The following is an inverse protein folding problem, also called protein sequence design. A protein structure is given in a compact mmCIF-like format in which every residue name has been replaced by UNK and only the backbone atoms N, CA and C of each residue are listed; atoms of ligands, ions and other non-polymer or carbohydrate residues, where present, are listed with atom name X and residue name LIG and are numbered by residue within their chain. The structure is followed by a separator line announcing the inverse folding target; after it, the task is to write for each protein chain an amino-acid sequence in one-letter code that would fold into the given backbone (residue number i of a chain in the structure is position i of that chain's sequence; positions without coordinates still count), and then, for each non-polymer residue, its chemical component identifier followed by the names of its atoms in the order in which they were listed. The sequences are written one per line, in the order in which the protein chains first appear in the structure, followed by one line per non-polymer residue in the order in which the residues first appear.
data_IF_451302800577
#
_entry.id   IF_451302800577
#
_cell.length_a   1.000
_cell.length_b   1.000
_cell.length_c   1.000
_cell.angle_alpha   90.00
_cell.angle_beta   90.00
_cell.angle_gamma   90.00
#
_symmetry.space_group_name_H-M   'P 1'
#
loop_
_entity.id
_entity.type
_entity.pdbx_description
1 polymer ?
#
# COMPACT_ATOMS: atom_id res chain seq x y z
N UNK A 1 16.86 -42.70 42.49
CA UNK A 1 15.95 -43.50 42.03
C UNK A 1 15.09 -44.54 42.87
N UNK A 2 13.97 -44.92 42.19
CA UNK A 2 12.91 -45.47 42.91
C UNK A 2 13.22 -46.97 43.38
N UNK A 3 13.68 -47.33 42.51
CA UNK A 3 14.11 -48.97 43.06
C UNK A 3 15.90 -49.69 43.07
N UNK A 4 16.27 -49.64 43.38
CA UNK A 4 17.74 -50.75 43.32
C UNK A 4 17.82 -52.00 42.67
N UNK A 5 18.74 -52.18 41.45
CA UNK A 5 18.65 -53.33 40.04
C UNK A 5 18.22 -54.35 40.80
N UNK A 6 18.63 -54.94 42.22
CA UNK A 6 17.59 -55.91 42.83
C UNK A 6 16.25 -56.05 43.09
N UNK A 7 16.21 -55.29 43.55
CA UNK A 7 14.33 -55.10 43.73
C UNK A 7 13.57 -54.74 42.63
N UNK A 8 14.07 -54.05 41.21
CA UNK A 8 13.79 -54.36 39.87
C UNK A 8 13.84 -55.07 39.33
N UNK A 9 14.35 -56.27 39.74
CA UNK A 9 14.34 -57.42 38.95
C UNK A 9 13.37 -58.18 39.97
N UNK A 10 12.92 -58.09 41.25
CA UNK A 10 12.14 -58.87 41.75
C UNK A 10 10.58 -58.12 41.46
N UNK A 11 10.39 -57.28 40.98
CA UNK A 11 9.47 -56.41 40.50
C UNK A 11 9.15 -57.18 38.95
N UNK A 12 9.88 -57.45 38.19
CA UNK A 12 9.99 -57.84 37.15
C UNK A 12 9.91 -59.52 36.86
N UNK A 13 10.15 -59.91 38.49
CA UNK A 13 10.04 -61.36 38.33
C UNK A 13 11.06 -62.28 37.47
N UNK A 14 11.96 -61.63 37.42
CA UNK A 14 13.57 -62.05 36.58
C UNK A 14 15.02 -62.26 37.55
N UNK A 15 15.55 -63.07 37.09
CA UNK A 15 17.38 -63.45 37.60
C UNK A 15 17.92 -62.05 37.71
N UNK A 16 18.49 -61.50 38.53
CA UNK A 16 19.35 -60.26 38.89
C UNK A 16 20.60 -60.58 37.77
N UNK A 17 20.62 -61.64 36.97
CA UNK A 17 22.04 -62.04 35.93
C UNK A 17 21.19 -62.03 34.83
N UNK A 18 19.52 -61.76 34.20
CA UNK A 18 18.77 -61.79 33.58
C UNK A 18 19.99 -61.19 32.42
N UNK A 19 19.79 -61.41 30.94
CA UNK A 19 20.19 -60.42 29.66
C UNK A 19 19.15 -59.64 29.22
N UNK A 20 19.60 -58.54 28.65
CA UNK A 20 18.85 -57.43 28.04
C UNK A 20 17.79 -58.67 27.12
N UNK A 21 18.01 -59.50 26.58
CA UNK A 21 17.07 -60.18 25.70
C UNK A 21 15.98 -60.54 26.74
N UNK A 22 16.42 -61.26 27.51
CA UNK A 22 15.44 -61.58 28.99
C UNK A 22 14.48 -60.50 29.62
N UNK A 23 15.07 -59.47 29.74
CA UNK A 23 14.36 -58.11 30.18
C UNK A 23 13.29 -57.47 29.18
N UNK A 24 13.85 -57.80 27.58
CA UNK A 24 13.00 -57.70 26.74
C UNK A 24 11.35 -58.33 26.94
N UNK A 25 11.74 -59.38 26.49
CA UNK A 25 10.75 -60.64 26.63
C UNK A 25 10.01 -60.78 27.41
N UNK A 26 10.53 -60.22 28.80
CA UNK A 26 9.54 -60.24 30.17
C UNK A 26 8.92 -58.94 30.13
N UNK A 27 9.31 -58.19 29.83
CA UNK A 27 8.37 -57.05 29.33
C UNK A 27 7.17 -56.86 28.39
N UNK A 28 7.47 -57.31 27.55
CA UNK A 28 7.01 -57.72 26.50
C UNK A 28 5.76 -58.49 26.90
N UNK A 29 6.00 -59.47 27.51
CA UNK A 29 4.47 -60.26 28.08
C UNK A 29 3.34 -59.30 29.20
N UNK A 30 4.51 -58.61 29.70
CA UNK A 30 3.70 -57.42 30.73
C UNK A 30 2.59 -57.03 30.17
N UNK A 31 3.65 -56.18 28.81
CA UNK A 31 2.88 -54.96 27.53
C UNK A 31 1.51 -55.56 27.32
N UNK A 32 1.69 -57.12 26.81
CA UNK A 32 0.82 -57.50 25.96
C UNK A 32 -0.69 -58.07 27.32
N UNK A 33 -0.43 -58.39 28.88
CA UNK A 33 -1.46 -58.55 29.50
C UNK A 33 -1.80 -57.52 29.90
N UNK A 34 -1.15 -56.11 30.29
CA UNK A 34 -1.36 -54.71 30.03
C UNK A 34 -2.84 -54.29 29.05
N UNK A 35 -2.62 -54.25 27.90
CA UNK A 35 -2.99 -54.12 26.97
C UNK A 35 -4.35 -55.42 26.83
N UNK A 36 -4.11 -56.21 27.26
CA UNK A 36 -5.53 -57.33 27.20
C UNK A 36 -6.32 -56.79 28.39
N UNK A 37 -5.80 -56.22 29.59
CA UNK A 37 -6.96 -55.76 30.59
C UNK A 37 -7.25 -54.56 29.96
N UNK A 38 -6.53 -53.43 29.38
CA UNK A 38 -7.25 -52.28 29.11
C UNK A 38 -8.15 -52.64 28.07
N UNK A 39 -7.97 -53.43 27.12
CA UNK A 39 -9.01 -53.53 26.17
C UNK A 39 -10.67 -54.54 26.25
N UNK A 40 -10.36 -54.93 27.88
CA UNK A 40 -11.53 -55.69 28.34
C UNK A 40 -12.20 -55.24 29.12
N UNK A 41 -11.83 -54.20 29.65
CA UNK A 41 -12.27 -53.39 31.05
C UNK A 41 -12.00 -53.49 32.03
N UNK A 42 -10.97 -54.39 32.34
CA UNK A 42 -10.65 -55.41 33.69
C UNK A 42 -9.94 -54.90 34.20
N UNK A 43 -8.76 -53.48 34.06
CA UNK A 43 -8.00 -52.61 34.15
C UNK A 43 -8.17 -52.09 35.78
N UNK A 44 -7.99 -52.03 36.65
CA UNK A 44 -8.22 -51.58 38.16
C UNK A 44 -7.17 -50.71 38.49
N UNK A 45 -7.34 -49.87 39.43
CA UNK A 45 -5.89 -48.89 39.85
C UNK A 45 -4.65 -49.35 40.24
N UNK A 46 -4.76 -50.74 41.17
CA UNK A 46 -3.78 -51.41 41.53
C UNK A 46 -3.19 -52.43 39.84
N UNK A 47 -3.76 -52.68 39.27
CA UNK A 47 -3.35 -53.24 38.10
C UNK A 47 -2.40 -52.02 37.15
N UNK A 48 -2.76 -51.07 37.22
CA UNK A 48 -2.54 -49.58 36.71
C UNK A 48 -1.57 -49.44 37.21
N UNK A 49 -0.94 -48.92 38.59
CA UNK A 49 0.07 -49.23 39.47
C UNK A 49 1.03 -49.90 39.76
N UNK A 50 0.64 -51.22 39.60
CA UNK A 50 1.77 -52.35 39.24
C UNK A 50 2.63 -52.46 37.93
N UNK A 51 1.33 -51.70 36.75
CA UNK A 51 2.00 -51.85 35.57
C UNK A 51 3.31 -50.59 35.27
N UNK A 52 2.55 -49.58 36.04
CA UNK A 52 3.89 -48.54 36.33
C UNK A 52 4.87 -48.73 37.13
N UNK A 53 5.23 -49.44 38.36
CA UNK A 53 6.15 -49.92 39.12
C UNK A 53 6.99 -51.41 37.96
N UNK A 54 6.44 -51.77 37.27
CA UNK A 54 7.11 -52.74 36.37
C UNK A 54 7.94 -52.07 35.44
N UNK A 55 7.20 -50.86 34.78
CA UNK A 55 8.01 -50.60 33.73
C UNK A 55 8.90 -49.50 34.04
N UNK A 56 8.94 -48.89 35.30
CA UNK A 56 10.06 -48.42 35.99
C UNK A 56 11.24 -49.07 36.27
N UNK A 57 10.97 -49.75 36.75
CA UNK A 57 11.65 -51.72 36.98
C UNK A 57 12.74 -51.76 35.46
N UNK A 58 11.89 -52.18 34.60
CA UNK A 58 12.50 -52.08 33.39
C UNK A 58 13.42 -51.15 32.88
N UNK A 59 12.58 -49.99 33.34
CA UNK A 59 13.96 -48.78 32.37
C UNK A 59 14.68 -48.83 33.47
N UNK A 60 15.13 -49.07 34.48
CA UNK A 60 16.29 -49.06 35.74
C UNK A 60 17.04 -50.25 35.04
N UNK A 61 16.85 -51.36 34.57
CA UNK A 61 17.50 -52.42 34.34
C UNK A 61 17.84 -52.33 32.86
N UNK A 62 17.45 -51.93 32.19
CA UNK A 62 18.17 -51.20 30.82
C UNK A 62 18.79 -50.05 30.66
N UNK A 63 19.02 -49.41 31.79
CA UNK A 63 20.04 -48.15 32.02
C UNK A 63 19.62 -47.25 31.11
N UNK A 64 18.13 -46.88 31.08
CA UNK A 64 17.59 -45.62 31.09
C UNK A 64 17.68 -45.22 32.51
N UNK A 65 17.84 -43.60 32.44
CA UNK A 65 17.84 -42.98 33.36
C UNK A 65 16.03 -42.41 33.46
N UNK A 66 15.66 -42.80 34.98
CA UNK A 66 14.48 -43.02 35.46
C UNK A 66 14.37 -41.55 36.05
N UNK A 67 15.16 -41.00 36.23
CA UNK A 67 15.39 -39.29 37.08
C UNK A 67 15.10 -38.14 35.61
N UNK A 68 14.21 -38.39 35.08
CA UNK A 68 13.86 -36.90 34.76
C UNK A 68 13.26 -36.33 36.45
N UNK A 69 13.99 -35.18 36.24
CA UNK A 69 13.72 -33.57 37.34
C UNK A 69 12.59 -33.73 37.25
N UNK A 70 11.85 -33.10 38.01
CA UNK A 70 10.12 -32.89 37.82
C UNK A 70 10.47 -31.16 38.15
N UNK A 71 10.97 -30.48 37.29
CA UNK A 71 11.48 -29.40 37.08
C UNK A 71 10.60 -28.50 37.94
N UNK A 72 10.01 -27.97 39.06
CA UNK A 72 9.32 -27.68 39.26
C UNK A 72 9.70 -26.12 38.80
N UNK A 73 8.81 -25.72 37.78
CA UNK A 73 9.42 -24.60 37.22
C UNK A 73 8.65 -23.49 38.03
N UNK A 74 9.29 -22.50 38.50
CA UNK A 74 8.76 -21.49 39.75
C UNK A 74 7.91 -20.40 38.50
N UNK A 75 6.39 -20.70 39.19
CA UNK A 75 5.48 -19.56 38.53
C UNK A 75 5.96 -18.74 38.28
N UNK A 76 6.05 -18.15 36.78
CA UNK A 76 6.11 -16.69 36.19
C UNK A 76 4.93 -15.79 36.53
N UNK A 77 4.93 -14.57 36.53
CA UNK A 77 3.37 -13.84 36.38
C UNK A 77 2.97 -13.69 35.33
N UNK A 78 3.38 -14.04 34.10
CA UNK A 78 2.50 -14.71 33.18
C UNK A 78 1.77 -16.02 33.31
N UNK A 79 2.16 -16.97 34.12
CA UNK A 79 1.55 -17.98 34.33
C UNK A 79 0.10 -18.12 35.22
N UNK A 80 0.64 -16.83 36.37
CA UNK A 80 -0.42 -16.01 37.14
C UNK A 80 -1.71 -15.46 36.51
N UNK A 81 -1.39 -14.66 35.73
CA UNK A 81 -2.24 -13.84 34.26
C UNK A 81 -3.19 -14.75 33.84
N UNK A 82 -2.36 -15.73 33.07
CA UNK A 82 -3.13 -16.68 31.93
C UNK A 82 -4.31 -17.85 32.66
N UNK A 83 -3.69 -17.98 34.41
CA UNK A 83 -4.04 -18.89 35.17
C UNK A 83 -5.88 -17.95 35.62
N UNK A 84 -5.86 -16.64 35.85
CA UNK A 84 -7.09 -15.39 36.07
C UNK A 84 -7.61 -15.48 35.30
N UNK A 85 -7.31 -16.13 33.90
CA UNK A 85 -8.15 -15.84 32.53
C UNK A 85 -8.91 -17.34 32.11
N UNK A 86 -8.48 -18.01 32.83
CA UNK A 86 -9.22 -19.61 32.37
C UNK A 86 -8.22 -19.93 31.17
N UNK A 87 -6.94 -19.88 31.36
CA UNK A 87 -6.16 -20.39 30.29
C UNK A 87 -5.23 -21.30 30.60
N UNK A 88 -5.17 -22.48 29.79
CA UNK A 88 -3.78 -23.47 30.03
C UNK A 88 -2.81 -22.35 29.09
N UNK A 89 -1.59 -23.03 29.93
CA UNK A 89 -0.10 -22.22 29.30
C UNK A 89 0.31 -23.48 28.41
N UNK A 90 -0.44 -24.85 28.69
CA UNK A 90 0.11 -25.62 27.27
C UNK A 90 -0.38 -25.17 26.25
N UNK A 91 -1.91 -24.87 26.17
CA UNK A 91 -2.90 -24.99 25.11
C UNK A 91 -2.24 -23.66 24.40
N UNK A 92 -2.03 -22.68 25.33
CA UNK A 92 -1.99 -21.14 24.46
C UNK A 92 -0.37 -21.54 24.23
N UNK A 93 0.32 -21.95 24.41
CA UNK A 93 1.60 -22.34 23.81
C UNK A 93 2.07 -23.24 22.56
N UNK A 94 1.01 -24.19 22.77
CA UNK A 94 0.89 -25.11 21.25
C UNK A 94 -0.08 -23.93 20.36
N UNK A 95 -1.24 -23.36 20.85
CA UNK A 95 -1.52 -22.46 20.01
C UNK A 95 -0.97 -21.65 18.90
N UNK A 96 -0.15 -20.47 19.68
CA UNK A 96 1.08 -20.01 19.46
C UNK A 96 2.26 -20.90 18.29
N UNK A 97 2.46 -21.66 18.88
CA UNK A 97 3.53 -22.79 17.85
C UNK A 97 2.49 -23.19 16.37
N UNK A 98 1.61 -23.47 16.50
CA UNK A 98 0.53 -24.29 15.08
C UNK A 98 0.68 -22.90 14.86
N UNK A 99 0.16 -21.63 15.12
CA UNK A 99 -0.75 -20.89 14.31
C UNK A 99 0.10 -19.02 14.25
N UNK A 100 1.34 -19.56 14.24
CA UNK A 100 2.44 -18.44 14.16
C UNK A 100 2.56 -17.50 12.93
N UNK A 101 2.23 -18.04 11.83
CA UNK A 101 2.25 -17.92 10.66
C UNK A 101 0.94 -17.14 10.06
N UNK A 102 -0.26 -17.52 11.02
CA UNK A 102 -1.36 -17.09 10.63
C UNK A 102 -1.39 -16.03 11.27
N UNK A 103 -0.77 -16.36 12.66
CA UNK A 103 -0.78 -14.43 13.66
C UNK A 103 0.17 -13.33 12.79
N UNK A 104 0.97 -13.92 12.37
CA UNK A 104 2.11 -12.93 11.73
C UNK A 104 1.34 -12.25 10.44
N UNK A 105 0.62 -12.88 9.55
CA UNK A 105 -0.20 -12.64 8.59
C UNK A 105 -1.16 -11.58 8.97
N UNK A 106 -2.00 -12.03 9.81
CA UNK A 106 -2.94 -11.34 10.75
C UNK A 106 -2.10 -9.79 10.95
N UNK A 107 -1.29 -9.62 11.90
CA UNK A 107 -0.64 -9.10 12.71
C UNK A 107 0.10 -7.70 11.29
N UNK A 108 0.22 -8.48 9.99
CA UNK A 108 0.53 -7.76 8.66
C UNK A 108 -0.33 -7.45 8.31
N UNK A 109 -1.65 -7.41 7.98
CA UNK A 109 -2.69 -7.12 7.49
C UNK A 109 -2.98 -6.12 8.35
N UNK A 110 -3.10 -6.07 9.36
CA UNK A 110 -3.65 -5.29 10.51
C UNK A 110 -2.80 -4.32 10.58
N UNK A 111 -1.63 -3.69 10.76
CA UNK A 111 -0.79 -3.17 10.28
C UNK A 111 -0.58 -2.25 8.82
N UNK A 112 -1.04 -2.92 8.07
CA UNK A 112 -1.52 -2.32 6.27
C UNK A 112 -2.74 -1.63 6.23
N UNK A 113 -3.75 -2.30 7.23
CA UNK A 113 -5.00 -1.44 7.38
C UNK A 113 -4.82 -0.35 7.77
N UNK A 114 -4.00 -0.21 9.34
CA UNK A 114 -3.74 1.22 9.95
C UNK A 114 -2.68 1.81 9.11
N UNK A 115 -1.95 2.05 8.58
CA UNK A 115 -1.34 2.35 7.49
C UNK A 115 -2.35 2.99 6.54
N UNK A 116 -3.17 2.40 5.70
CA UNK A 116 -4.24 2.93 5.13
C UNK A 116 -5.05 3.84 5.41
N UNK A 117 -5.79 3.27 6.27
CA UNK A 117 -5.98 4.03 7.07
C UNK A 117 -6.05 5.47 7.96
N UNK A 118 -4.95 5.02 8.34
CA UNK A 118 -4.47 6.68 8.70
C UNK A 118 -3.89 7.38 7.46
N UNK A 119 -3.74 6.99 6.42
CA UNK A 119 -3.46 7.80 4.73
C UNK A 119 -4.59 8.51 4.45
N UNK A 120 -5.68 8.15 4.84
CA UNK A 120 -7.11 8.03 3.85
C UNK A 120 -7.74 9.51 5.85
N UNK A 121 -7.57 9.28 6.74
CA UNK A 121 -8.36 9.96 7.62
C UNK A 121 -7.20 11.34 7.80
N UNK A 122 -5.65 11.02 7.28
CA UNK A 122 -4.94 12.30 6.94
C UNK A 122 -4.66 13.20 6.02
N UNK A 123 -5.48 12.62 5.27
CA UNK A 123 -5.06 13.10 3.98
C UNK A 123 -6.09 14.42 3.69
N UNK A 124 -5.67 15.81 3.72
CA UNK A 124 -6.14 17.17 3.78
C UNK A 124 -6.10 17.07 1.74
N UNK A 125 -7.94 17.54 2.11
CA UNK A 125 -7.82 17.28 0.56
C UNK A 125 -7.47 19.01 0.09
N UNK A 126 -6.67 19.29 -1.08
CA UNK A 126 -6.15 20.43 -1.61
C UNK A 126 -7.40 21.47 -1.58
N UNK A 127 -6.97 22.62 -1.74
CA UNK A 127 -8.08 23.62 -1.73
C UNK A 127 -7.62 24.15 -3.04
N UNK A 128 -6.44 24.17 -4.24
CA UNK A 128 -6.48 24.33 -5.32
C UNK A 128 -5.46 23.27 -6.03
N UNK A 129 -5.67 22.81 -6.91
CA UNK A 129 -5.13 21.35 -7.93
C UNK A 129 -4.35 22.50 -9.30
N UNK A 130 -3.34 22.32 -9.31
CA UNK A 130 -2.58 22.99 -10.64
C UNK A 130 -1.96 21.97 -11.47
N UNK A 131 -2.75 21.72 -12.77
CA UNK A 131 -2.08 20.99 -13.55
C UNK A 131 -0.37 21.16 -14.16
N UNK A 132 0.69 20.60 -14.52
CA UNK A 132 1.78 21.18 -15.24
C UNK A 132 2.20 20.24 -16.40
N UNK A 133 2.14 20.67 -17.59
CA UNK A 133 2.38 19.80 -18.40
C UNK A 133 3.26 20.46 -19.63
N UNK A 134 4.49 19.56 -19.78
CA UNK A 134 5.19 20.17 -21.10
C UNK A 134 6.98 19.52 -20.28
N UNK A 135 7.86 20.36 -20.40
CA UNK A 135 9.14 19.78 -19.60
C UNK A 135 9.54 20.46 -18.65
N UNK A 136 8.69 19.47 -17.76
CA UNK A 136 8.70 19.75 -16.35
C UNK A 136 10.06 19.70 -15.28
N UNK A 137 10.08 20.95 -14.64
CA UNK A 137 10.88 20.79 -13.52
C UNK A 137 10.64 20.85 -12.40
N UNK A 138 11.03 19.92 -11.39
CA UNK A 138 10.08 20.15 -9.81
C UNK A 138 11.00 21.30 -9.05
N UNK A 139 11.72 21.42 -8.84
CA UNK A 139 12.89 21.75 -8.50
C UNK A 139 12.11 23.56 -7.55
N UNK A 140 11.11 24.19 -7.99
CA UNK A 140 10.40 25.24 -8.56
C UNK A 140 9.26 25.66 -7.56
N UNK A 141 8.88 24.00 -7.46
CA UNK A 141 7.29 24.43 -6.90
C UNK A 141 6.86 24.29 -5.84
N UNK A 142 7.59 24.39 -4.59
CA UNK A 142 7.73 24.84 -3.24
C UNK A 142 7.72 26.33 -3.31
N UNK A 143 8.18 26.66 -4.26
CA UNK A 143 8.49 28.61 -4.54
C UNK A 143 6.90 28.86 -5.14
N UNK A 144 6.92 28.39 -5.78
CA UNK A 144 5.51 28.66 -6.72
C UNK A 144 3.94 28.51 -5.76
N UNK A 145 4.46 27.00 -4.97
CA UNK A 145 3.25 27.43 -3.68
C UNK A 145 2.92 28.57 -3.28
N UNK A 146 4.08 28.38 -2.67
CA UNK A 146 4.28 29.59 -1.42
C UNK A 146 3.77 30.93 -1.62
N UNK A 147 4.47 31.73 -3.17
CA UNK A 147 3.62 33.00 -3.94
C UNK A 147 2.24 32.88 -3.72
N UNK A 148 1.96 31.55 -4.68
CA UNK A 148 0.07 31.29 -4.86
C UNK A 148 -0.62 31.88 -3.35
N UNK A 149 0.22 31.14 -2.33
CA UNK A 149 -0.60 31.24 -1.00
C UNK A 149 -0.34 32.59 -0.38
N UNK A 150 0.60 33.28 -0.42
CA UNK A 150 0.95 34.61 0.08
C UNK A 150 0.19 35.54 -1.08
N UNK A 151 -0.30 35.37 -2.13
CA UNK A 151 -1.18 36.19 -2.88
C UNK A 151 -2.77 35.82 -2.55
N UNK A 152 -3.22 34.88 -2.54
CA UNK A 152 -4.52 34.09 -2.41
C UNK A 152 -4.16 33.21 -1.28
N UNK A 153 -4.25 34.17 0.43
CA UNK A 153 -3.97 33.65 1.59
C UNK A 153 -5.44 32.27 1.59
N UNK A 154 -6.24 32.19 1.08
CA UNK A 154 -7.58 31.06 1.12
C UNK A 154 -7.02 29.84 1.13
N UNK A 155 -6.06 29.63 0.19
CA UNK A 155 -5.64 28.48 -0.40
C UNK A 155 -4.63 28.19 0.19
N UNK A 156 -4.71 27.57 1.46
CA UNK A 156 -3.52 26.84 2.22
C UNK A 156 -2.98 25.75 2.08
N UNK A 157 -3.35 24.75 1.15
CA UNK A 157 -3.21 23.74 0.29
C UNK A 157 -3.13 23.26 -1.17
N UNK A 158 -2.25 23.77 -1.56
CA UNK A 158 -1.93 23.31 -3.26
C UNK A 158 -0.99 22.57 -3.63
N UNK A 159 -1.54 21.79 -4.72
CA UNK A 159 -1.44 20.51 -5.07
C UNK A 159 -0.71 20.78 -6.51
N UNK A 160 0.46 20.44 -7.16
CA UNK A 160 0.65 20.47 -8.36
C UNK A 160 0.91 18.76 -8.82
N UNK A 161 0.20 18.74 -10.00
CA UNK A 161 0.44 17.07 -10.41
C UNK A 161 1.12 17.94 -11.99
N UNK A 162 1.88 17.18 -12.31
CA UNK A 162 2.55 17.32 -13.56
C UNK A 162 2.64 15.88 -14.66
N UNK A 163 2.70 16.47 -15.76
CA UNK A 163 3.40 15.09 -16.67
C UNK A 163 4.18 15.71 -17.86
N UNK A 164 5.17 15.03 -18.10
CA UNK A 164 6.14 15.79 -19.05
C UNK A 164 5.24 15.47 -20.48
N UNK A 165 5.56 16.33 -21.37
CA UNK A 165 4.92 16.05 -22.52
C UNK A 165 5.95 16.85 -23.34
N UNK A 166 6.56 16.00 -24.56
CA UNK A 166 7.42 16.65 -25.87
C UNK A 166 6.84 16.54 -27.18
N UNK A 167 7.38 16.86 -27.99
CA UNK A 167 7.20 16.90 -29.37
C UNK A 167 7.80 15.19 -29.69
N UNK A 168 8.77 14.43 -28.79
CA UNK A 168 9.89 13.57 -29.39
C UNK A 168 9.39 12.70 -28.45
N UNK A 169 8.42 11.53 -28.72
CA UNK A 169 8.21 10.43 -28.20
C UNK A 169 8.65 9.11 -28.86
N UNK A 170 9.65 9.18 -28.37
CA UNK A 170 10.49 7.79 -28.68
C UNK A 170 11.02 6.50 -27.96
N UNK A 171 10.33 6.56 -26.52
CA UNK A 171 10.46 5.04 -25.64
C UNK A 171 9.44 5.33 -25.49
N UNK A 172 8.74 4.14 -24.31
CA UNK A 172 7.69 4.14 -24.07
C UNK A 172 7.63 4.81 -22.58
N UNK A 173 8.38 5.47 -21.69
CA UNK A 173 8.18 6.04 -20.93
C UNK A 173 7.45 7.58 -21.15
N UNK A 174 8.06 7.77 -22.64
CA UNK A 174 7.23 8.68 -23.30
C UNK A 174 5.68 8.85 -23.63
N UNK A 175 5.18 7.79 -23.84
CA UNK A 175 4.09 6.86 -24.04
C UNK A 175 3.10 7.10 -22.42
N UNK A 176 4.07 6.53 -21.15
CA UNK A 176 3.25 6.58 -20.57
C UNK A 176 3.32 8.19 -19.40
N UNK A 177 3.71 8.70 -19.59
CA UNK A 177 3.34 10.65 -19.59
C UNK A 177 2.63 11.10 -20.55
N UNK A 178 2.37 10.32 -21.90
CA UNK A 178 1.05 11.38 -22.33
C UNK A 178 0.06 10.42 -21.73
N UNK A 179 -0.12 9.05 -21.51
CA UNK A 179 -1.52 8.55 -20.50
C UNK A 179 -1.05 10.16 -19.63
N UNK A 180 -0.69 9.59 -18.57
CA UNK A 180 -0.54 10.84 -17.08
C UNK A 180 -1.24 11.87 -17.21
N UNK A 181 -0.92 12.51 -18.55
CA UNK A 181 -1.27 14.23 -18.87
C UNK A 181 -2.73 13.63 -19.47
N UNK A 182 -3.46 12.61 -19.80
CA UNK A 182 -4.98 12.79 -20.28
C UNK A 182 -5.56 12.01 -19.23
N UNK A 183 -4.89 11.65 -18.07
CA UNK A 183 -5.73 11.35 -17.24
C UNK A 183 -5.41 12.25 -15.86
N UNK A 184 -4.75 13.27 -16.11
CA UNK A 184 -4.75 14.24 -15.18
C UNK A 184 -5.92 15.42 -15.88
N UNK A 185 -5.99 15.28 -17.08
CA UNK A 185 -7.14 15.97 -17.86
C UNK A 185 -8.69 15.59 -17.93
N UNK A 186 -8.86 14.24 -17.91
CA UNK A 186 -10.07 13.71 -17.77
C UNK A 186 -10.69 13.67 -16.34
N UNK A 187 -9.58 12.90 -15.60
CA UNK A 187 -9.76 12.03 -14.13
C UNK A 187 -9.54 12.87 -13.15
N UNK A 188 -8.96 13.65 -12.95
CA UNK A 188 -8.77 14.99 -12.00
C UNK A 188 -9.18 15.73 -11.83
N UNK A 189 -9.20 16.72 -10.37
CA UNK A 189 -10.10 18.02 -9.90
C UNK A 189 -9.52 18.69 -10.56
N UNK A 190 -8.52 18.80 -11.05
CA UNK A 190 -7.42 20.24 -12.05
C UNK A 190 -8.77 21.03 -12.51
N UNK A 191 -9.01 22.24 -12.18
CA UNK A 191 -9.61 23.09 -13.08
C UNK A 191 -8.33 23.94 -13.56
N UNK A 192 -6.91 24.58 -13.66
CA UNK A 192 -6.01 25.41 -14.08
C UNK A 192 -4.70 24.41 -14.46
N UNK A 193 -4.47 25.04 -15.61
CA UNK A 193 -3.27 24.27 -16.39
C UNK A 193 -2.46 25.17 -16.79
N UNK A 194 -1.05 25.01 -16.13
CA UNK A 194 0.23 25.27 -17.13
C UNK A 194 1.06 24.73 -17.93
N UNK A 195 0.80 25.04 -19.11
CA UNK A 195 0.97 24.16 -20.41
C UNK A 195 2.32 24.73 -21.04
N UNK A 196 3.07 24.24 -21.56
CA UNK A 196 3.74 24.09 -23.23
C UNK A 196 3.18 24.54 -24.42
N UNK A 197 3.36 24.62 -25.18
CA UNK A 197 2.99 24.79 -26.45
C UNK A 197 2.41 23.80 -27.04
N UNK A 198 3.47 22.47 -26.95
CA UNK A 198 3.33 21.16 -27.55
C UNK A 198 1.90 20.55 -26.94
N UNK A 199 2.03 20.50 -25.42
CA UNK A 199 0.76 20.49 -24.47
C UNK A 199 -0.26 20.98 -24.77
N UNK A 200 -0.53 22.25 -25.22
CA UNK A 200 -1.70 23.10 -25.09
C UNK A 200 -2.25 22.68 -27.01
N UNK A 201 -1.27 22.52 -27.98
CA UNK A 201 -1.47 22.31 -29.45
C UNK A 201 -2.57 20.67 -29.32
N UNK A 202 -1.93 19.72 -28.46
CA UNK A 202 -2.63 18.81 -28.40
C UNK A 202 -3.87 18.46 -27.68
N UNK A 203 -4.36 19.27 -26.97
CA UNK A 203 -5.30 19.13 -26.14
C UNK A 203 -6.45 19.97 -26.49
N UNK A 204 -6.49 21.65 -26.96
CA UNK A 204 -7.23 22.14 -27.15
C UNK A 204 -8.37 22.09 -28.16
N UNK A 205 -7.64 21.26 -29.20
CA UNK A 205 -8.80 20.67 -30.27
C UNK A 205 -9.60 20.11 -30.13
N UNK A 206 -8.79 18.66 -29.25
CA UNK A 206 -10.14 17.88 -28.34
C UNK A 206 -10.93 18.70 -27.56
N UNK A 207 -11.63 19.98 -27.66
CA UNK A 207 -12.34 20.48 -26.23
C UNK A 207 -12.06 20.50 -24.75
N UNK A 208 -10.61 20.34 -24.86
CA UNK A 208 -10.01 19.89 -23.04
C UNK A 208 -10.50 21.17 -22.47
N UNK A 209 -10.17 22.44 -22.89
CA UNK A 209 -10.50 23.91 -22.42
C UNK A 209 -11.41 24.94 -22.74
N UNK A 210 -11.99 25.66 -22.07
CA UNK A 210 -12.72 26.64 -21.66
C UNK A 210 -12.44 27.79 -22.62
N UNK A 211 -13.42 28.52 -23.51
CA UNK A 211 -13.40 29.84 -23.66
C UNK A 211 -13.12 31.34 -22.83
N UNK A 212 -11.26 31.30 -22.90
CA UNK A 212 -10.74 32.48 -22.35
C UNK A 212 -11.04 34.08 -22.49
N UNK A 213 -11.85 34.34 -23.48
CA UNK A 213 -12.00 36.05 -24.72
C UNK A 213 -12.61 36.65 -23.00
N UNK A 214 -13.78 35.75 -22.38
CA UNK A 214 -14.02 37.01 -21.52
C UNK A 214 -13.79 37.26 -20.05
N UNK A 215 -12.56 36.46 -20.10
CA UNK A 215 -11.53 36.65 -18.83
C UNK A 215 -10.54 37.70 -19.51
N UNK A 216 -10.50 37.91 -20.52
CA UNK A 216 -9.40 38.43 -21.61
C UNK A 216 -10.08 40.14 -21.19
N UNK A 217 -11.10 40.23 -21.68
CA UNK A 217 -11.76 41.38 -21.38
C UNK A 217 -12.03 41.80 -20.20
N UNK A 218 -12.34 41.16 -19.57
CA UNK A 218 -12.45 41.89 -17.74
C UNK A 218 -11.29 41.87 -17.32
N UNK A 219 -10.15 41.39 -17.22
CA UNK A 219 -8.97 41.57 -17.07
C UNK A 219 -7.97 42.58 -18.07
N UNK A 220 -8.63 42.90 -19.00
CA UNK A 220 -8.03 43.79 -19.62
C UNK A 220 -6.69 43.55 -20.79
N UNK A 221 -6.71 42.20 -20.70
CA UNK A 221 -5.24 41.77 -20.99
C UNK A 221 -4.65 42.31 -22.50
N UNK A 222 -3.76 41.79 -23.09
CA UNK A 222 -2.70 42.33 -24.33
C UNK A 222 -2.70 41.16 -24.91
N UNK A 223 -4.40 40.99 -25.32
CA UNK A 223 -4.31 39.75 -26.14
C UNK A 223 -3.10 39.11 -27.53
N UNK A 224 -2.98 40.62 -27.87
CA UNK A 224 -1.73 40.60 -29.02
C UNK A 224 -0.59 39.34 -28.54
N UNK A 225 -0.30 38.89 -27.44
CA UNK A 225 0.56 37.26 -27.40
C UNK A 225 0.02 36.48 -27.16
N UNK A 226 -1.14 35.92 -27.10
CA UNK A 226 -2.19 34.96 -27.03
C UNK A 226 -2.99 34.89 -28.59
N UNK A 227 -2.81 35.58 -29.33
CA UNK A 227 -3.32 35.70 -30.57
C UNK A 227 -2.73 34.29 -31.42
N UNK A 228 -1.94 33.54 -31.63
CA UNK A 228 -1.32 32.45 -31.58
C UNK A 228 -2.40 31.01 -30.68
N UNK A 229 -2.62 31.15 -29.22
CA UNK A 229 -3.57 30.52 -29.26
C UNK A 229 -5.17 30.33 -29.18
N UNK A 230 -5.44 30.95 -30.39
CA UNK A 230 -6.93 31.20 -30.72
C UNK A 230 -6.72 29.62 -31.54
N UNK A 231 -7.75 28.71 -31.14
CA UNK A 231 -8.11 27.66 -31.99
C UNK A 231 -9.72 27.25 -32.12
N UNK A 232 -9.84 25.84 -33.02
CA UNK A 232 -11.14 25.48 -33.03
C UNK A 232 -11.54 24.51 -32.54
N UNK A 233 -12.20 23.89 -31.57
CA UNK A 233 -12.57 22.41 -31.07
C UNK A 233 -12.95 22.06 -32.49
N UNK A 234 -12.42 20.69 -32.27
CA UNK A 234 -12.61 19.87 -33.51
C UNK A 234 -14.19 18.73 -33.12
N UNK A 235 -15.02 18.89 -34.23
CA UNK A 235 -16.10 17.94 -33.85
C UNK A 235 -15.62 17.12 -34.46
N UNK A 236 -15.66 16.52 -35.73
CA UNK A 236 -15.51 14.98 -36.51
C UNK A 236 -14.05 15.34 -36.78
N UNK A 237 -12.81 13.96 -37.27
CA UNK A 237 -12.04 13.84 -37.33
C UNK A 237 -11.99 12.58 -38.43
N UNK A 238 -10.91 13.09 -39.87
CA UNK A 238 -10.84 12.38 -40.36
C UNK A 238 -10.29 10.44 -40.31
N UNK A 239 -10.72 9.95 -40.67
CA UNK A 239 -9.91 8.51 -40.72
C UNK A 239 -8.48 8.45 -40.40
N UNK A 240 -7.83 8.10 -39.68
CA UNK A 240 -6.59 8.17 -39.50
C UNK A 240 -5.99 7.33 -40.94
N UNK A 241 -5.18 8.28 -41.54
CA UNK A 241 -4.18 7.52 -42.61
C UNK A 241 -3.01 7.16 -41.95
N UNK A 242 -2.73 5.86 -42.71
CA UNK A 242 -1.04 5.13 -42.29
C UNK A 242 -0.04 6.59 -42.69
N UNK A 243 0.68 6.75 -41.71
CA UNK A 243 1.86 8.00 -41.30
C UNK A 243 1.76 9.54 -41.47
N UNK A 244 0.24 9.52 -41.04
CA UNK A 244 -0.23 10.80 -41.87
C UNK A 244 -1.04 11.72 -39.92
N UNK A 245 -0.50 12.50 -39.90
CA UNK A 245 -0.97 13.62 -38.65
C UNK A 245 -2.47 13.53 -38.78
N UNK A 246 -3.25 13.40 -38.00
CA UNK A 246 -4.49 13.54 -38.04
C UNK A 246 -5.44 14.72 -38.50
N UNK A 247 -6.26 15.08 -39.66
CA UNK A 247 -6.17 16.19 -40.46
C UNK A 247 -7.98 16.06 -40.01
N UNK A 248 -8.45 17.65 -39.02
CA UNK A 248 -10.20 17.85 -38.68
C UNK A 248 -11.25 18.00 -39.90
N UNK A 249 -11.99 17.03 -39.78
CA UNK A 249 -12.91 17.20 -40.60
C UNK A 249 -14.28 18.08 -40.24
N UNK A 250 -14.42 18.32 -39.34
CA UNK A 250 -15.65 19.45 -39.18
C UNK A 250 -14.74 20.05 -37.87
N UNK A 251 -15.54 21.24 -37.60
CA UNK A 251 -15.60 21.67 -36.24
C UNK A 251 -16.79 22.33 -35.66
N UNK A 252 -16.61 22.23 -34.12
CA UNK A 252 -17.74 22.38 -33.14
C UNK A 252 -18.29 24.27 -33.52
N UNK A 253 -17.26 25.03 -33.54
CA UNK A 253 -16.95 26.53 -33.26
C UNK A 253 -16.81 27.04 -34.78
N UNK A 254 -17.08 28.33 -35.62
CA UNK A 254 -17.49 28.71 -36.98
C UNK A 254 -16.04 29.38 -37.06
N UNK A 255 -15.62 30.16 -35.58
CA UNK A 255 -14.51 30.88 -35.90
C UNK A 255 -13.66 30.65 -34.48
N UNK A 256 -12.45 30.97 -34.98
CA UNK A 256 -11.00 29.95 -33.26
C UNK A 256 -11.57 31.34 -32.19
N UNK A 257 -11.16 30.41 -31.02
CA UNK A 257 -11.69 31.19 -29.96
C UNK A 257 -10.52 31.33 -28.83
N UNK A 258 -10.18 31.81 -27.99
CA UNK A 258 -8.73 31.73 -26.87
C UNK A 258 -9.02 31.15 -26.06
N UNK A 259 -8.51 29.63 -26.17
CA UNK A 259 -8.80 29.02 -25.61
C UNK A 259 -7.43 28.74 -23.80
N UNK A 260 -6.48 29.36 -24.88
CA UNK A 260 -4.77 30.39 -23.98
C UNK A 260 -4.73 31.02 -23.42
N UNK A 261 -4.26 31.64 -22.06
CA UNK A 261 -3.50 32.66 -22.01
C UNK A 261 -1.80 32.72 -21.86
N UNK A 262 -1.26 33.06 -22.87
CA UNK A 262 0.74 33.28 -22.51
C UNK A 262 0.58 33.84 -20.98
N UNK A 263 1.22 33.34 -20.44
CA UNK A 263 1.55 33.78 -18.79
C UNK A 263 2.89 33.56 -18.68
N UNK A 264 4.11 33.88 -19.61
CA UNK A 264 5.28 33.21 -19.97
C UNK A 264 6.35 34.42 -19.05
N UNK A 265 5.50 36.14 -18.92
CA UNK A 265 5.94 36.60 -18.53
C UNK A 265 5.18 37.50 -16.99
N UNK A 266 4.40 36.32 -16.83
CA UNK A 266 3.83 36.79 -15.38
C UNK A 266 4.87 36.67 -13.94
N UNK A 267 4.36 38.10 -13.28
CA UNK A 267 4.99 38.08 -12.06
C UNK A 267 5.59 36.92 -10.99
N UNK A 268 4.40 36.20 -11.04
CA UNK A 268 4.48 35.02 -10.08
C UNK A 268 5.45 34.01 -10.26
N UNK A 269 6.10 33.72 -11.68
CA UNK A 269 7.44 33.47 -12.16
C UNK A 269 8.31 33.73 -12.19
N UNK A 270 8.57 35.17 -11.91
CA UNK A 270 9.58 36.25 -11.38
C UNK A 270 10.77 35.17 -10.82
N UNK A 271 12.34 35.36 -11.15
CA UNK A 271 13.05 34.28 -10.37
C UNK A 271 12.63 32.68 -9.88
N UNK A 272 11.61 32.54 -10.55
CA UNK A 272 10.89 30.63 -10.95
C UNK A 272 11.15 30.46 -11.96
N UNK A 273 12.11 30.10 -12.40
CA UNK A 273 12.68 29.64 -13.64
C UNK A 273 12.24 28.43 -14.49
N UNK A 274 12.57 27.33 -13.34
CA UNK A 274 12.48 25.94 -13.32
C UNK A 274 11.00 25.20 -13.06
N UNK A 275 9.73 25.72 -13.76
CA UNK A 275 8.65 25.17 -13.20
C UNK A 275 8.78 24.01 -14.49
N UNK A 276 8.67 24.96 -15.62
CA UNK A 276 8.03 24.24 -16.72
C UNK A 276 8.72 25.27 -18.09
N UNK A 277 9.27 24.89 -19.01
CA UNK A 277 10.19 25.58 -20.26
C UNK A 277 9.84 27.01 -20.40
N UNK A 278 10.42 27.76 -21.49
CA UNK A 278 9.91 29.55 -21.18
C UNK A 278 8.62 29.53 -21.61
N UNK A 279 8.12 28.97 -22.57
CA UNK A 279 6.61 29.40 -23.07
C UNK A 279 5.81 28.40 -21.83
N UNK A 280 4.88 29.59 -21.30
CA UNK A 280 3.68 28.85 -20.69
C UNK A 280 2.46 29.46 -20.76
N UNK A 281 1.69 28.79 -20.58
CA UNK A 281 0.26 28.77 -21.33
C UNK A 281 -0.33 28.46 -20.28
N UNK A 282 -1.39 29.45 -19.68
CA UNK A 282 -2.44 29.57 -19.05
C UNK A 282 -3.79 28.62 -20.02
N UNK A 283 -4.43 27.29 -19.03
CA UNK A 283 -5.68 26.93 -20.18
C UNK A 283 -6.08 26.26 -18.89
N UNK A 284 -8.05 26.51 -18.81
CA UNK A 284 -9.32 26.08 -17.75
C UNK A 284 -9.50 25.27 -18.40
N UNK A 285 -9.86 24.20 -17.54
CA UNK A 285 -11.10 23.21 -18.08
C UNK A 285 -11.83 23.43 -18.80
N UNK A 286 -12.48 22.69 -19.68
CA UNK A 286 -14.10 23.09 -20.58
C UNK A 286 -15.17 23.27 -19.47
N UNK A 287 -15.37 22.35 -18.33
CA UNK A 287 -16.18 22.68 -17.25
C UNK A 287 -15.04 22.50 -15.81
N UNK A 288 -14.89 23.20 -15.51
CA UNK A 288 -14.24 23.61 -13.92
C UNK A 288 -15.48 22.80 -13.01
N UNK A 289 -14.32 22.24 -11.93
CA UNK A 289 -15.05 21.84 -10.44
C UNK A 289 -15.40 22.84 -9.47
N UNK A 290 -14.49 23.50 -9.39
CA UNK A 290 -14.75 25.06 -8.48
C UNK A 290 -14.21 26.33 -9.43
N UNK A 291 -14.78 27.09 -10.04
CA UNK A 291 -14.78 28.10 -10.96
C UNK A 291 -14.59 29.25 -9.90
N UNK A 292 -14.70 29.29 -9.14
CA UNK A 292 -14.41 30.49 -7.64
C UNK A 292 -12.70 30.18 -7.84
N UNK A 293 -12.37 29.31 -7.35
CA UNK A 293 -11.01 28.62 -7.57
C UNK A 293 -10.04 29.05 -8.76
N UNK A 294 -10.87 28.98 -9.58
CA UNK A 294 -10.54 28.81 -10.98
C UNK A 294 -10.37 30.17 -11.66
N UNK A 295 -10.83 30.97 -11.40
CA UNK A 295 -11.07 33.08 -11.18
C UNK A 295 -10.30 33.29 -10.56
N UNK A 296 -10.33 32.93 -9.29
CA UNK A 296 -8.96 33.48 -8.78
C UNK A 296 -7.31 33.25 -8.86
N UNK A 297 -7.07 32.00 -9.42
CA UNK A 297 -5.61 31.34 -9.82
C UNK A 297 -5.71 32.20 -11.25
N UNK A 298 -6.86 32.33 -12.46
CA UNK A 298 -7.12 33.16 -13.12
C UNK A 298 -5.94 34.67 -13.48
N UNK A 299 -6.66 35.05 -12.33
CA UNK A 299 -6.34 36.42 -11.82
C UNK A 299 -4.63 36.71 -11.81
N UNK A 300 -4.66 35.94 -10.76
CA UNK A 300 -3.11 35.56 -10.43
C UNK A 300 -1.91 35.76 -11.49
N UNK A 301 -2.40 34.51 -11.85
CA UNK A 301 -1.41 34.18 -12.90
C UNK A 301 -1.56 35.26 -14.16
N UNK A 302 -2.40 35.88 -14.28
CA UNK A 302 -2.52 36.98 -15.75
C UNK A 302 -2.22 38.42 -15.32
N UNK A 303 -1.91 38.63 -13.99
CA UNK A 303 -1.35 39.81 -13.43
C UNK A 303 0.28 39.69 -13.58
#
# INVERSE_FOLDING_TARGET
MRYTPKQAAEILGISTNATKNDLEKRYDIILKKYKAMKSDGSLDEEAEQSFKDQTDAYRILMGYEVNVPVVQRKETSTDKALEKVGLDRGKVGNFFYYHKYHILAILLAVIAVFFVAKEIITRVEPDAQIGIMGEVYQDDFDKLKQRITESIPELKEIQFDSSTMTDNYSTGQDYAYLQKAQILLIASDIDVFILNRYAYDYFVQNGAFMDLEEYARKYNLDVSKSESLKDRVVDEWEDPQENKPRTPKSYIDSEPKLYGIDISDSQIFKGIENVIGPEKILAVRSVPHNKEVADKLIELFVK
#
